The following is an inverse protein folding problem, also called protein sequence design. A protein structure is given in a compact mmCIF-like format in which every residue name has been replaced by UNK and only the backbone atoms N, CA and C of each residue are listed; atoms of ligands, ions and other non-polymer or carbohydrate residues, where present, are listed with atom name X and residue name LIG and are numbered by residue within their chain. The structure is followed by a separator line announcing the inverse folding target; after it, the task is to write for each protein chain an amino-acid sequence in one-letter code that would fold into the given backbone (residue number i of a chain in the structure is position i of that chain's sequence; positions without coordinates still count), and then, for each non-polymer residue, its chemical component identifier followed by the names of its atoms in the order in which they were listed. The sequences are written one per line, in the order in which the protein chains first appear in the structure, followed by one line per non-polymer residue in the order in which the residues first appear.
data_IF_496211153597
#
_entry.id   IF_496211153597
#
_cell.length_a   1.000
_cell.length_b   1.000
_cell.length_c   1.000
_cell.angle_alpha   90.00
_cell.angle_beta   90.00
_cell.angle_gamma   90.00
#
_symmetry.space_group_name_H-M   'P 1'
#
loop_
_entity.id
_entity.type
_entity.pdbx_description
1 polymer ?
#
# COMPACT_ATOMS: atom_id res chain seq x y z
N UNK A 1 -15.93 -35.53 16.97
CA UNK A 1 -15.08 -34.16 16.74
C UNK A 1 -15.83 -33.06 16.05
N UNK A 2 -16.53 -32.22 16.86
CA UNK A 2 -17.51 -31.05 16.08
C UNK A 2 -16.54 -29.94 15.24
N UNK A 3 -17.17 -29.96 13.80
CA UNK A 3 -16.80 -29.30 13.20
C UNK A 3 -17.45 -28.02 13.03
N UNK A 4 -17.39 -27.11 13.77
CA UNK A 4 -17.89 -25.82 13.95
C UNK A 4 -17.94 -25.36 12.59
N UNK A 5 -19.15 -25.56 11.58
CA UNK A 5 -19.90 -24.94 10.62
C UNK A 5 -19.67 -23.23 10.73
N UNK A 6 -18.67 -22.40 10.62
CA UNK A 6 -18.37 -20.97 10.50
C UNK A 6 -19.15 -20.55 9.68
N UNK A 7 -20.24 -20.20 9.86
CA UNK A 7 -21.74 -19.48 8.85
C UNK A 7 -21.06 -18.10 8.42
N UNK A 8 -20.69 -17.97 6.51
CA UNK A 8 -20.31 -17.27 6.52
C UNK A 8 -20.59 -15.67 6.33
N UNK A 9 -21.96 -15.43 6.72
CA UNK A 9 -22.71 -14.52 6.85
C UNK A 9 -22.86 -13.91 8.47
N UNK A 10 -22.62 -15.10 9.65
CA UNK A 10 -22.27 -14.66 10.81
C UNK A 10 -20.84 -14.33 10.81
N UNK A 11 -20.05 -14.63 10.05
CA UNK A 11 -18.42 -14.05 10.04
C UNK A 11 -18.38 -12.95 9.40
N UNK A 12 -19.46 -12.35 8.29
CA UNK A 12 -19.27 -11.26 7.91
C UNK A 12 -19.70 -10.44 9.16
N UNK A 13 -20.83 -10.28 9.45
CA UNK A 13 -21.67 -9.28 10.07
C UNK A 13 -20.76 -9.25 11.41
N UNK A 14 -20.27 -9.96 12.13
CA UNK A 14 -19.93 -10.22 13.32
C UNK A 14 -18.46 -8.93 13.19
N UNK A 15 -17.65 -9.71 12.05
CA UNK A 15 -16.21 -8.28 11.41
C UNK A 15 -16.69 -7.05 11.11
N UNK A 16 -17.82 -6.85 10.56
CA UNK A 16 -18.42 -5.55 10.20
C UNK A 16 -18.31 -4.64 11.64
N UNK A 17 -19.32 -5.39 12.54
CA UNK A 17 -19.46 -4.77 14.01
C UNK A 17 -18.36 -4.38 14.36
N UNK A 18 -16.94 -5.11 14.32
CA UNK A 18 -15.29 -4.92 14.82
C UNK A 18 -15.01 -3.44 14.07
N UNK A 19 -15.22 -3.43 13.17
CA UNK A 19 -14.36 -2.20 12.04
C UNK A 19 -15.21 -1.01 12.78
N UNK A 20 -16.85 -0.84 12.95
CA UNK A 20 -17.95 0.29 13.24
C UNK A 20 -16.86 0.30 14.76
N UNK A 21 -16.97 -0.48 15.96
CA UNK A 21 -16.73 -0.06 17.08
C UNK A 21 -15.29 0.81 17.19
N UNK A 22 -14.09 0.20 16.28
CA UNK A 22 -12.87 1.16 16.52
C UNK A 22 -13.01 2.23 16.09
N UNK A 23 -13.92 2.78 15.31
CA UNK A 23 -14.22 4.34 14.58
C UNK A 23 -14.07 5.08 15.90
N UNK A 24 -14.25 4.89 17.35
CA UNK A 24 -15.62 5.40 18.23
C UNK A 24 -14.30 6.12 19.55
N UNK A 25 -13.14 5.54 19.62
CA UNK A 25 -12.43 5.65 20.90
C UNK A 25 -11.08 6.45 20.67
N UNK A 26 -10.89 7.74 20.25
CA UNK A 26 -9.46 8.58 20.30
C UNK A 26 -8.72 8.41 19.55
N UNK A 27 -8.05 9.01 18.86
CA UNK A 27 -7.65 10.50 19.87
C UNK A 27 -7.28 11.73 19.23
N UNK A 28 -7.71 12.67 19.97
CA UNK A 28 -7.12 14.33 19.17
C UNK A 28 -5.69 14.46 19.13
N UNK A 29 -5.13 13.98 17.20
CA UNK A 29 -3.67 14.92 17.55
C UNK A 29 -3.96 15.39 16.05
N UNK A 30 -3.17 16.41 15.61
CA UNK A 30 -3.50 16.68 14.61
C UNK A 30 -4.07 18.36 13.40
N UNK A 31 -4.25 18.56 14.43
CA UNK A 31 -5.11 20.16 13.65
C UNK A 31 -3.71 20.51 12.65
N UNK A 32 -3.07 19.85 11.74
CA UNK A 32 -2.27 20.10 10.91
C UNK A 32 -2.85 21.50 10.00
N UNK A 33 -2.02 22.83 9.99
CA UNK A 33 -2.33 23.67 9.21
C UNK A 33 -2.44 22.86 7.86
N UNK A 34 -3.15 23.14 6.90
CA UNK A 34 -2.89 22.65 5.56
C UNK A 34 -2.35 23.77 4.54
N UNK A 35 -1.85 24.87 5.48
CA UNK A 35 -1.08 25.93 4.74
C UNK A 35 0.54 25.98 4.44
N UNK A 36 1.38 24.85 5.22
CA UNK A 36 2.17 25.34 5.12
C UNK A 36 3.40 23.68 5.18
N UNK A 37 3.10 22.35 4.72
CA UNK A 37 4.13 21.68 4.93
C UNK A 37 4.81 21.94 3.77
N UNK A 38 5.99 21.38 3.39
CA UNK A 38 6.71 20.90 1.89
C UNK A 38 5.85 20.25 1.39
N UNK A 39 5.76 20.10 0.25
CA UNK A 39 5.13 19.42 0.01
C UNK A 39 5.95 18.21 -0.64
N UNK A 40 6.30 17.47 0.40
CA UNK A 40 7.16 15.70 0.34
C UNK A 40 7.23 15.46 -1.41
N UNK A 41 7.94 15.09 -1.61
CA UNK A 41 7.94 14.11 -2.96
C UNK A 41 7.32 13.14 -2.90
N UNK A 42 6.98 12.51 -3.43
CA UNK A 42 6.63 10.95 -3.14
C UNK A 42 7.78 10.34 -3.01
N UNK A 43 7.64 9.50 -2.07
CA UNK A 43 8.91 8.30 -1.51
C UNK A 43 8.56 6.99 -1.18
N UNK A 44 9.16 6.18 -1.30
CA UNK A 44 9.03 4.23 -1.28
C UNK A 44 9.00 4.37 0.28
N UNK A 45 7.58 4.20 0.72
CA UNK A 45 7.41 3.73 2.66
C UNK A 45 7.29 2.55 2.48
N UNK A 46 7.03 1.36 1.90
CA UNK A 46 7.69 0.10 2.34
C UNK A 46 7.99 -0.22 1.14
N UNK A 47 8.51 -1.93 1.66
CA UNK A 47 8.95 -3.04 0.40
C UNK A 47 8.01 -4.22 0.59
N UNK A 48 7.13 -4.73 0.05
CA UNK A 48 5.94 -5.54 0.38
C UNK A 48 6.43 -7.13 -0.44
N UNK A 49 6.35 -8.06 -0.13
CA UNK A 49 6.15 -9.66 -0.59
C UNK A 49 5.20 -9.50 -1.64
N UNK A 50 5.98 -9.90 -3.01
CA UNK A 50 5.10 -10.07 -3.92
C UNK A 50 4.50 -11.70 -4.14
N UNK A 51 3.22 -11.47 -4.09
CA UNK A 51 2.30 -12.79 -3.69
C UNK A 51 2.80 -14.04 -2.74
N UNK A 52 3.10 -14.74 -3.21
CA UNK A 52 3.78 -16.34 -2.70
C UNK A 52 5.32 -16.10 -2.74
N UNK A 53 5.69 -14.91 -3.31
CA UNK A 53 7.32 -15.48 -3.83
C UNK A 53 8.09 -14.53 -2.67
N UNK A 54 9.26 -15.55 -2.93
CA UNK A 54 10.48 -14.51 -1.83
C UNK A 54 10.63 -12.87 -1.99
N UNK A 55 10.45 -12.14 -3.32
CA UNK A 55 10.69 -11.02 -3.89
C UNK A 55 9.95 -10.47 -2.85
N UNK A 56 10.99 -9.14 -2.56
CA UNK A 56 10.25 -7.74 -1.97
C UNK A 56 10.11 -6.28 -2.99
N UNK A 57 9.10 -6.20 -3.41
CA UNK A 57 8.93 -5.17 -4.25
C UNK A 57 8.11 -3.87 -3.62
N UNK A 58 8.86 -2.46 -3.80
CA UNK A 58 8.53 -1.13 -3.47
C UNK A 58 6.73 -0.90 -3.48
N UNK A 59 6.16 -0.25 -2.74
CA UNK A 59 4.80 0.25 -2.77
C UNK A 59 4.39 1.10 -3.70
N UNK A 60 5.78 1.23 -4.65
CA UNK A 60 5.42 1.88 -5.96
C UNK A 60 6.54 1.09 -6.96
N UNK A 61 5.66 1.35 -8.34
CA UNK A 61 6.57 1.02 -9.25
C UNK A 61 6.53 1.59 -10.32
N UNK A 62 7.42 1.10 -11.42
CA UNK A 62 7.34 2.28 -12.39
C UNK A 62 6.81 0.92 -13.75
N UNK A 63 6.31 1.73 -14.99
CA UNK A 63 5.94 1.14 -16.04
C UNK A 63 7.65 1.44 -16.93
N UNK A 64 7.79 1.17 -18.55
CA UNK A 64 8.48 1.54 -19.18
C UNK A 64 8.82 3.07 -19.27
N UNK A 65 9.95 3.21 -18.77
CA UNK A 65 10.67 4.65 -19.03
C UNK A 65 11.57 5.13 -19.96
N UNK A 66 10.42 6.22 -20.85
CA UNK A 66 10.93 6.35 -22.45
C UNK A 66 12.24 7.46 -22.27
N UNK A 67 12.85 7.17 -20.87
CA UNK A 67 14.39 7.51 -20.95
C UNK A 67 15.63 7.52 -20.11
N UNK A 68 16.50 7.44 -20.53
CA UNK A 68 17.74 7.27 -19.26
C UNK A 68 17.64 8.17 -18.08
N UNK A 69 16.94 9.53 -18.34
CA UNK A 69 16.75 10.31 -16.79
C UNK A 69 16.14 9.45 -15.67
N UNK A 70 15.01 9.51 -16.79
CA UNK A 70 13.41 9.00 -16.20
C UNK A 70 13.79 7.69 -15.57
N UNK A 71 14.34 7.11 -16.24
CA UNK A 71 15.00 5.69 -15.41
C UNK A 71 16.06 5.74 -14.00
N UNK A 72 16.86 6.75 -14.49
CA UNK A 72 17.59 6.74 -13.11
C UNK A 72 16.93 8.02 -12.03
N UNK A 73 16.38 8.90 -12.27
CA UNK A 73 15.23 8.80 -11.36
C UNK A 73 14.33 7.78 -10.55
N UNK A 74 14.03 7.16 -11.12
CA UNK A 74 13.03 5.84 -10.99
C UNK A 74 13.65 5.16 -9.95
N UNK A 75 14.79 4.65 -10.34
CA UNK A 75 16.10 3.78 -9.08
C UNK A 75 16.56 5.05 -8.13
N UNK A 76 16.79 6.16 -8.14
CA UNK A 76 17.35 6.89 -7.12
C UNK A 76 16.00 7.01 -6.49
N UNK A 77 14.68 6.69 -6.67
CA UNK A 77 13.48 7.13 -6.20
C UNK A 77 13.72 5.90 -4.83
N UNK A 78 13.95 5.01 -5.59
CA UNK A 78 13.64 3.08 -4.76
C UNK A 78 12.97 2.52 -5.42
N UNK A 79 12.33 2.70 -6.37
CA UNK A 79 11.74 1.77 -7.14
C UNK A 79 12.35 0.86 -7.59
N UNK A 80 11.68 -0.35 -7.01
CA UNK A 80 12.60 -1.94 -7.86
C UNK A 80 11.66 -2.89 -8.20
N UNK A 81 10.85 -2.28 -8.78
CA UNK A 81 9.77 -2.95 -9.93
C UNK A 81 9.39 -2.30 -10.74
N UNK A 82 10.07 -3.12 -12.58
CA UNK A 82 9.64 -2.04 -13.52
C UNK A 82 9.17 -3.22 -14.24
N UNK A 83 8.07 -2.90 -14.60
CA UNK A 83 7.14 -3.34 -15.85
C UNK A 83 7.32 -2.75 -17.33
N UNK A 84 7.18 -3.67 -18.15
CA UNK A 84 7.97 -4.35 -19.75
C UNK A 84 7.43 -5.10 -20.59
N UNK A 85 7.01 -4.73 -21.84
CA UNK A 85 6.51 -5.41 -23.23
C UNK A 85 7.46 -5.55 -24.29
N UNK A 86 7.65 -7.00 -25.16
CA UNK A 86 7.81 -6.86 -26.01
C UNK A 86 7.07 -5.61 -26.87
N UNK A 87 6.07 -5.33 -26.95
CA UNK A 87 5.17 -4.53 -27.90
C UNK A 87 5.29 -3.17 -27.37
N UNK A 88 6.14 -2.70 -25.93
CA UNK A 88 6.19 -1.36 -25.53
C UNK A 88 7.40 -0.95 -25.84
#
# INVERSE_FOLDING_TARGET
MNQLKLNRRKFIRNSSLGLLGAGIQGNESMMENPGNKPVSLPEIKEYRRLGRTGAMVSDIGSGEPYSESVFKAVLDSGVNFVETAESY
#
